data_IF_845928806402
#
_entry.id   IF_845928806402
#
_cell.length_a   1.000
_cell.length_b   1.000
_cell.length_c   1.000
_cell.angle_alpha   90.00
_cell.angle_beta   90.00
_cell.angle_gamma   90.00
#
_symmetry.space_group_name_H-M   'P 1'
#
loop_
_entity.id
_entity.type
_entity.pdbx_description
1 polymer ?
#
# COMPACT_ATOMS: atom_id res chain seq x y z
N UNK A 1 -16.60 7.53 -11.33
CA UNK A 1 -15.36 8.03 -10.78
C UNK A 1 -14.46 6.91 -9.94
N UNK A 2 -15.43 6.14 -8.93
CA UNK A 2 -14.60 5.56 -7.80
C UNK A 2 -14.52 4.13 -8.25
N UNK A 3 -15.13 3.93 -9.23
CA UNK A 3 -15.51 1.92 -9.63
C UNK A 3 -14.12 2.03 -10.22
N UNK A 4 -13.14 2.70 -10.18
CA UNK A 4 -11.73 2.71 -9.96
C UNK A 4 -10.81 2.59 -8.82
N UNK A 5 -10.64 3.76 -8.47
CA UNK A 5 -10.37 4.18 -7.48
C UNK A 5 -10.40 3.25 -6.07
N UNK A 6 -11.41 2.34 -6.27
CA UNK A 6 -11.69 1.55 -5.02
C UNK A 6 -10.46 0.30 -5.32
N UNK A 7 -10.98 -0.48 -6.70
CA UNK A 7 -9.94 -1.50 -6.65
C UNK A 7 -8.27 -0.94 -6.62
N UNK A 8 -7.98 -0.05 -7.11
CA UNK A 8 -6.99 0.61 -7.25
C UNK A 8 -5.99 0.50 -5.86
N UNK A 9 -6.84 1.84 -4.78
CA UNK A 9 -6.46 1.17 -3.55
C UNK A 9 -6.19 0.03 -3.12
N UNK A 10 -7.41 -0.97 -3.13
CA UNK A 10 -7.09 -2.05 -2.51
C UNK A 10 -5.94 -2.86 -2.76
N UNK A 11 -5.73 -2.66 -4.39
CA UNK A 11 -4.88 -3.42 -4.86
C UNK A 11 -3.62 -3.21 -4.27
N UNK A 12 -3.28 -1.90 -3.88
CA UNK A 12 -2.56 -0.96 -3.30
C UNK A 12 -1.48 -1.47 -1.86
N UNK A 13 -3.08 -1.31 -1.15
CA UNK A 13 -3.55 -1.78 0.31
C UNK A 13 -2.68 -3.52 0.03
N UNK A 14 -2.89 -4.43 -1.08
CA UNK A 14 -2.68 -6.43 -0.75
C UNK A 14 -1.21 -5.77 -1.15
N UNK A 15 -0.43 -4.85 -1.87
CA UNK A 15 0.83 -5.16 -2.78
C UNK A 15 1.54 -4.57 -1.03
N UNK A 16 0.98 -3.96 -0.79
CA UNK A 16 2.19 -3.33 0.65
C UNK A 16 2.13 -4.90 2.11
N UNK A 17 0.90 -5.17 2.08
CA UNK A 17 1.01 -6.43 2.78
C UNK A 17 1.87 -7.29 2.08
N UNK A 18 1.92 -7.98 1.19
CA UNK A 18 3.16 -8.51 0.78
C UNK A 18 4.25 -8.19 0.58
N UNK A 19 4.68 -6.92 0.68
CA UNK A 19 6.10 -6.79 1.00
C UNK A 19 6.09 -6.70 2.36
N UNK A 20 4.99 -6.47 3.24
CA UNK A 20 5.58 -7.07 4.94
C UNK A 20 5.99 -8.24 4.83
N UNK A 21 4.96 -9.29 4.33
CA UNK A 21 5.53 -10.76 4.50
C UNK A 21 6.67 -11.05 3.56
N UNK A 22 7.27 -10.12 2.60
CA UNK A 22 8.89 -10.44 1.87
C UNK A 22 9.56 -9.55 2.89
N UNK A 23 9.91 -8.76 3.65
CA UNK A 23 10.91 -8.53 4.61
C UNK A 23 10.83 -8.85 5.70
N UNK A 24 9.63 -9.84 6.51
CA UNK A 24 9.92 -10.85 7.49
C UNK A 24 10.70 -12.46 6.71
N UNK A 25 10.14 -12.59 5.17
CA UNK A 25 10.61 -13.54 4.41
C UNK A 25 12.02 -13.44 3.81
N UNK A 26 13.08 -12.84 4.24
CA UNK A 26 14.63 -12.86 3.39
C UNK A 26 14.84 -13.70 2.58
N UNK A 27 14.49 -15.14 2.91
CA UNK A 27 14.49 -16.03 1.85
C UNK A 27 13.88 -16.02 0.55
N UNK A 28 12.93 -15.17 0.23
CA UNK A 28 12.59 -14.76 -0.96
C UNK A 28 13.04 -14.03 -1.50
N UNK A 29 13.61 -14.66 -2.99
CA UNK A 29 14.35 -13.60 -3.94
C UNK A 29 13.35 -12.35 -4.58
N UNK A 30 13.50 -11.20 -3.98
CA UNK A 30 12.76 -10.09 -4.49
C UNK A 30 12.99 -9.17 -5.73
N UNK A 31 14.19 -9.84 -6.20
CA UNK A 31 14.75 -9.53 -7.31
C UNK A 31 13.73 -10.49 -8.40
N UNK A 32 13.27 -11.59 -8.28
CA UNK A 32 12.70 -12.58 -9.40
C UNK A 32 11.46 -12.10 -9.16
N UNK A 33 10.54 -12.53 -10.61
CA UNK A 33 9.21 -12.29 -10.37
C UNK A 33 8.55 -13.72 -10.03
N UNK A 34 7.52 -13.37 -9.43
CA UNK A 34 6.72 -12.78 -9.47
C UNK A 34 6.90 -11.09 -8.54
N UNK A 35 7.92 -11.53 -7.44
CA UNK A 35 8.11 -10.50 -6.30
C UNK A 35 8.64 -9.37 -6.77
N UNK A 36 9.37 -9.19 -7.98
CA UNK A 36 9.83 -7.91 -8.58
C UNK A 36 8.97 -7.13 -9.19
N UNK A 37 7.76 -7.52 -9.25
CA UNK A 37 6.85 -6.71 -9.77
C UNK A 37 6.19 -5.69 -8.57
N UNK A 38 5.94 -6.87 -7.50
CA UNK A 38 5.65 -6.10 -5.93
C UNK A 38 6.26 -5.15 -5.36
N UNK A 39 7.31 -4.66 -5.68
CA UNK A 39 8.62 -4.44 -5.29
C UNK A 39 8.86 -2.73 -6.08
N UNK A 40 8.77 -3.08 -7.19
CA UNK A 40 8.79 -2.13 -8.35
C UNK A 40 7.58 -1.11 -8.52
N UNK A 41 6.69 -1.72 -7.93
CA UNK A 41 5.27 -1.15 -7.91
C UNK A 41 5.11 -0.55 -6.69
N UNK A 42 5.64 -0.62 -5.77
CA UNK A 42 5.33 -0.05 -4.07
C UNK A 42 6.57 0.73 -4.25
N UNK A 43 7.85 0.71 -4.65
CA UNK A 43 9.52 0.93 -4.35
C UNK A 43 9.74 2.43 -4.68
N UNK A 44 8.69 3.67 -5.40
CA UNK A 44 8.56 4.87 -5.27
C UNK A 44 8.16 5.61 -3.94
N UNK A 45 6.91 4.53 -3.36
CA UNK A 45 6.31 5.19 -2.09
C UNK A 45 7.24 4.62 -0.83
N UNK A 46 7.75 3.61 -1.22
CA UNK A 46 8.91 2.93 0.00
C UNK A 46 9.92 3.55 0.34
N UNK A 47 10.94 3.66 -1.02
CA UNK A 47 12.21 4.12 -0.87
C UNK A 47 11.95 5.81 -0.26
N UNK A 48 11.06 6.91 -0.16
CA UNK A 48 11.45 8.07 0.79
C UNK A 48 11.32 7.51 2.35
N UNK A 49 10.05 6.70 2.29
CA UNK A 49 9.65 6.19 3.75
C UNK A 49 10.90 5.57 4.32
N UNK A 50 11.97 4.50 3.58
CA UNK A 50 12.65 3.90 4.20
C UNK A 50 13.79 4.61 4.56
N UNK A 51 14.16 6.27 4.35
CA UNK A 51 14.89 7.19 4.52
C UNK A 51 14.54 7.71 5.73
N UNK A 52 13.30 7.59 5.92
CA UNK A 52 12.58 8.17 7.25
C UNK A 52 12.72 7.46 8.18
N UNK A 53 11.91 6.32 8.23
CA UNK A 53 12.18 5.48 8.82
C UNK A 53 12.73 3.75 8.49
N UNK A 54 14.09 3.68 8.77
CA UNK A 54 15.17 2.95 8.78
C UNK A 54 14.05 1.44 8.92
N UNK A 55 14.86 0.29 8.62
CA UNK A 55 14.81 -1.10 8.88
C UNK A 55 14.87 -1.02 10.67
N UNK A 56 13.86 -2.20 11.17
CA UNK A 56 14.32 -2.12 12.34
C UNK A 56 14.26 -3.59 12.67
N UNK A 57 15.41 -4.26 13.07
CA UNK A 57 15.41 -5.92 13.07
C UNK A 57 15.59 -6.41 12.16
N UNK A 58 16.29 -5.87 11.01
CA UNK A 58 16.09 -6.33 9.46
C UNK A 58 14.85 -6.09 8.81
N UNK A 59 13.60 -5.89 9.58
CA UNK A 59 12.36 -5.66 8.64
C UNK A 59 11.91 -4.36 7.95
N UNK A 60 11.25 -4.22 7.34
CA UNK A 60 10.84 -2.94 6.83
C UNK A 60 9.72 -2.74 6.86
N UNK A 61 9.71 -1.86 7.98
CA UNK A 61 8.39 -1.27 8.60
C UNK A 61 7.63 0.02 7.63
N UNK A 62 8.32 0.40 6.38
CA UNK A 62 7.75 1.15 5.43
C UNK A 62 6.45 0.51 4.79
N UNK A 63 6.25 -0.61 4.71
CA UNK A 63 5.17 -1.37 3.82
C UNK A 63 3.52 -0.93 5.16
N UNK A 64 3.99 -1.12 6.28
CA UNK A 64 3.05 -1.31 7.07
C UNK A 64 2.39 0.12 7.60
N UNK A 65 3.46 0.97 7.30
CA UNK A 65 2.64 2.91 7.26
C UNK A 65 1.80 2.72 6.10
N UNK A 66 2.17 2.46 5.08
CA UNK A 66 1.75 2.79 3.48
C UNK A 66 -0.14 2.13 3.71
N UNK A 67 0.05 0.70 4.58
CA UNK A 67 -0.99 0.15 4.59
C UNK A 67 -1.85 0.88 5.53
N UNK A 68 -1.40 1.76 6.47
CA UNK A 68 -2.28 1.97 7.29
C UNK A 68 -2.74 3.61 6.54
N UNK A 69 -1.73 4.35 5.82
CA UNK A 69 -2.02 5.79 4.85
C UNK A 69 -2.87 5.18 3.92
N UNK A 70 -2.85 4.14 3.09
CA UNK A 70 -4.08 4.20 2.36
C UNK A 70 -4.94 3.36 2.58
N UNK A 71 -5.64 2.76 3.72
CA UNK A 71 -6.81 2.43 4.56
C UNK A 71 -7.40 3.39 4.57
N UNK A 72 -6.52 4.39 5.49
CA UNK A 72 -7.20 6.30 5.60
C UNK A 72 -7.53 6.56 4.67
N UNK A 73 -6.82 6.90 3.98
CA UNK A 73 -7.41 7.27 2.24
C UNK A 73 -8.74 6.31 1.82
N UNK A 74 -8.53 5.48 1.47
CA UNK A 74 -9.94 4.50 1.41
C UNK A 74 -10.88 4.96 1.69
N UNK A 75 -10.99 5.08 3.08
CA UNK A 75 -12.38 4.89 4.19
C UNK A 75 -12.49 6.22 3.65
N UNK A 76 -11.77 7.70 3.98
CA UNK A 76 -12.11 9.28 3.83
C UNK A 76 -12.63 9.47 2.69
N UNK A 77 -12.07 8.79 1.23
CA UNK A 77 -12.65 9.67 -0.04
C UNK A 77 -13.68 8.28 -0.47
N UNK A 78 -14.08 7.06 0.22
CA UNK A 78 -14.60 5.72 -0.50
C UNK A 78 -15.13 4.75 0.28
N UNK A 79 -15.28 5.45 1.67
CA UNK A 79 -16.02 4.47 2.92
C UNK A 79 -17.50 5.30 2.63
N UNK A 80 -18.42 4.18 3.80
CA UNK A 80 -20.12 4.79 3.65
C UNK A 80 -20.14 6.09 3.76
N UNK A 81 -19.13 6.33 4.83
CA UNK A 81 -19.24 8.08 4.86
C UNK A 81 -18.46 9.01 4.15
N UNK A 82 -17.41 8.31 3.23
CA UNK A 82 -16.43 8.78 2.22
C UNK A 82 -17.57 9.86 1.73
N UNK A 83 -16.05 11.17 1.44
CA UNK A 83 -16.60 12.54 1.19
C UNK A 83 -16.73 12.27 -0.17
N UNK A 84 -16.36 11.77 -1.47
CA UNK A 84 -16.48 11.37 -3.09
C UNK A 84 -17.74 10.37 -3.10
N UNK A 85 -18.19 9.56 -1.95
CA UNK A 85 -19.38 8.67 -1.95
C UNK A 85 -20.74 9.55 -1.87
N UNK A 86 -20.56 10.47 -0.71
CA UNK A 86 -21.33 11.43 -0.15
C UNK A 86 -21.82 12.59 -1.33
N UNK A 87 -20.47 12.95 -2.11
CA UNK A 87 -20.88 13.83 -3.14
C UNK A 87 -21.45 13.58 -4.51
N UNK A 88 -21.00 12.09 -4.80
CA UNK A 88 -22.35 11.11 -5.39
C UNK A 88 -23.71 10.88 -5.18
N UNK A 89 -23.62 10.76 -4.57
CA UNK A 89 -25.08 10.56 -3.63
C UNK A 89 -26.21 11.51 -3.39
N UNK A 90 -25.50 13.15 -3.71
CA UNK A 90 -26.45 14.15 -3.23
C UNK A 90 -26.70 14.87 -4.70
N UNK A 91 -26.11 14.21 -6.33
CA UNK A 91 -26.81 14.59 -7.21
C UNK A 91 -27.21 13.46 -8.14
#
# INVERSE_FOLDING_TARGET
MTWILHPLLATYIVLFVVQIFLSWYPQYDTSRPPYSAVVWATDFLLKPTRRLIPPIGGVDMSPVIWVGIVSLLREMLLGQQGILTMAMQYH
#
